data_IF_902043454377
#
_entry.id   IF_902043454377
#
_cell.length_a   1.000
_cell.length_b   1.000
_cell.length_c   1.000
_cell.angle_alpha   90.00
_cell.angle_beta   90.00
_cell.angle_gamma   90.00
#
_symmetry.space_group_name_H-M   'P 1'
#
loop_
_entity.id
_entity.type
_entity.pdbx_description
1 polymer ?
#
# COMPACT_ATOMS: atom_id res chain seq x y z
N UNK A 1 -16.78 -5.59 -10.80
CA UNK A 1 -15.56 -4.97 -11.00
C UNK A 1 -15.56 -3.54 -10.80
N UNK A 2 -14.46 -2.58 -10.03
CA UNK A 2 -15.06 -1.17 -9.66
C UNK A 2 -14.09 -0.44 -10.39
N UNK A 3 -15.01 0.17 -11.47
CA UNK A 3 -14.75 0.99 -12.79
C UNK A 3 -13.23 1.86 -12.99
N UNK A 4 -13.34 2.18 -11.43
CA UNK A 4 -12.43 3.40 -11.05
C UNK A 4 -10.74 3.28 -10.75
N UNK A 5 -10.39 1.95 -10.67
CA UNK A 5 -8.87 1.67 -10.34
C UNK A 5 -8.73 1.27 -11.41
N UNK A 6 -9.08 1.16 -12.34
CA UNK A 6 -8.93 0.33 -13.62
C UNK A 6 -7.95 1.79 -14.65
N UNK A 7 -9.20 2.87 -15.03
CA UNK A 7 -8.78 4.02 -15.46
C UNK A 7 -7.51 4.98 -15.30
N UNK A 8 -7.47 4.81 -13.67
CA UNK A 8 -6.16 5.54 -13.20
C UNK A 8 -5.09 5.19 -13.58
N UNK A 9 -5.07 3.87 -13.97
CA UNK A 9 -3.56 3.20 -14.02
C UNK A 9 -3.25 3.20 -15.38
N UNK A 10 -4.06 3.76 -16.14
CA UNK A 10 -3.99 3.63 -17.95
C UNK A 10 -3.42 5.58 -18.16
N UNK A 11 -4.08 6.47 -17.35
CA UNK A 11 -3.95 7.49 -18.14
C UNK A 11 -2.38 7.94 -17.30
N UNK A 12 -1.79 7.17 -16.66
CA UNK A 12 -0.07 7.84 -15.79
C UNK A 12 0.79 7.18 -17.31
N UNK A 13 0.41 6.71 -18.53
CA UNK A 13 1.29 6.47 -19.18
C UNK A 13 2.38 7.54 -20.10
N UNK A 14 1.85 8.78 -19.96
CA UNK A 14 1.76 9.52 -20.86
C UNK A 14 2.83 10.79 -20.44
N UNK A 15 3.45 11.02 -19.39
CA UNK A 15 3.83 11.82 -18.52
C UNK A 15 5.17 11.45 -17.80
N UNK A 16 5.63 10.60 -17.89
CA UNK A 16 7.44 10.58 -17.57
C UNK A 16 7.14 9.55 -15.70
N UNK A 17 6.77 8.69 -15.70
CA UNK A 17 6.67 7.81 -14.63
C UNK A 17 5.61 8.25 -13.61
N UNK A 18 4.81 6.99 -13.48
CA UNK A 18 3.84 6.49 -12.22
C UNK A 18 3.88 7.25 -11.16
N UNK A 19 3.42 8.37 -10.74
CA UNK A 19 2.73 8.55 -9.38
C UNK A 19 2.37 7.27 -8.34
N UNK A 20 3.69 7.09 -7.41
CA UNK A 20 3.13 5.81 -6.60
C UNK A 20 2.13 5.49 -5.97
N UNK A 21 1.40 4.46 -6.16
CA UNK A 21 -0.28 4.42 -6.32
C UNK A 21 -0.40 4.07 -4.39
N UNK A 22 -1.77 4.48 -3.55
CA UNK A 22 -1.32 4.49 -2.68
C UNK A 22 -1.11 3.32 -1.77
N UNK A 23 -1.30 2.15 -3.00
CA UNK A 23 -0.53 0.82 -2.37
C UNK A 23 0.82 1.23 -1.95
N UNK A 24 1.45 1.32 -3.08
CA UNK A 24 3.35 1.71 -3.53
C UNK A 24 3.45 2.54 -2.01
N UNK A 25 2.77 3.58 -1.75
CA UNK A 25 3.19 4.51 -0.79
C UNK A 25 3.31 3.75 0.33
N UNK A 26 1.73 2.72 0.71
CA UNK A 26 2.32 1.99 2.19
C UNK A 26 3.24 0.93 2.32
N UNK A 27 3.86 0.31 1.02
CA UNK A 27 4.50 -1.16 0.75
C UNK A 27 6.01 -0.30 0.79
N UNK A 28 6.05 0.99 0.39
CA UNK A 28 7.25 1.82 0.42
C UNK A 28 7.62 2.28 1.88
N UNK A 29 6.61 2.76 2.75
CA UNK A 29 6.76 2.82 4.02
C UNK A 29 7.17 2.09 5.06
N UNK A 30 6.23 0.82 5.18
CA UNK A 30 6.58 -0.51 5.54
C UNK A 30 8.01 -1.44 5.05
N UNK A 31 8.61 -1.12 4.33
CA UNK A 31 9.54 -2.13 3.92
C UNK A 31 10.83 -0.47 4.63
N UNK A 32 10.51 0.45 4.55
CA UNK A 32 11.62 1.37 5.12
C UNK A 32 11.62 1.59 6.51
N UNK A 33 10.45 1.14 7.14
CA UNK A 33 10.44 1.20 8.49
C UNK A 33 10.30 0.00 9.35
N UNK A 34 10.62 -1.23 8.40
CA UNK A 34 10.06 -2.31 8.57
C UNK A 34 8.78 -2.72 9.33
N UNK A 35 8.41 -2.17 10.55
CA UNK A 35 6.83 -2.26 10.95
C UNK A 35 6.56 -0.68 11.11
N UNK A 36 5.32 -0.37 10.59
CA UNK A 36 4.36 0.70 10.33
C UNK A 36 2.90 0.01 10.98
N UNK A 37 2.83 1.55 11.83
CA UNK A 37 1.59 1.65 12.82
C UNK A 37 0.38 1.92 11.93
N UNK A 38 -0.66 2.19 12.33
CA UNK A 38 -2.31 2.77 11.53
C UNK A 38 -1.81 3.94 11.34
N UNK A 39 -1.57 5.18 12.91
CA UNK A 39 -0.82 6.64 12.48
C UNK A 39 -0.38 6.82 11.45
N UNK A 40 0.94 6.06 11.37
CA UNK A 40 2.06 6.32 10.52
C UNK A 40 1.40 6.17 8.90
N UNK A 41 0.54 5.28 8.43
CA UNK A 41 0.10 4.91 7.51
C UNK A 41 -1.33 6.16 7.13
N UNK A 42 -1.92 6.12 8.51
CA UNK A 42 -2.72 7.42 7.91
C UNK A 42 -2.71 8.75 7.55
N UNK A 43 -1.33 9.17 8.22
CA UNK A 43 -0.38 10.42 8.38
C UNK A 43 -0.15 10.34 6.77
N UNK A 44 0.21 9.46 5.99
CA UNK A 44 0.68 9.60 4.82
C UNK A 44 -0.75 9.69 3.97
N UNK A 45 -1.80 9.26 4.32
CA UNK A 45 -3.35 9.63 3.25
C UNK A 45 -3.68 8.27 3.51
N UNK A 46 -3.27 7.08 4.16
CA UNK A 46 -3.70 5.94 3.50
C UNK A 46 -5.14 5.16 4.73
N UNK A 47 -6.25 5.43 4.08
CA UNK A 47 -7.73 5.28 5.24
C UNK A 47 -7.49 3.74 5.82
N UNK A 48 -7.54 3.89 7.15
CA UNK A 48 -7.63 2.15 7.98
C UNK A 48 -8.55 0.92 7.11
N UNK A 49 -10.09 1.29 5.94
CA UNK A 49 -10.35 0.27 5.47
C UNK A 49 -9.40 -0.23 4.15
N UNK A 50 -8.39 0.50 3.99
CA UNK A 50 -7.56 0.00 2.42
C UNK A 50 -6.72 -1.04 3.30
N UNK A 51 -6.57 -1.06 4.90
CA UNK A 51 -5.34 -1.61 5.05
C UNK A 51 -5.71 -3.03 5.33
N UNK A 52 -7.34 -3.08 5.56
CA UNK A 52 -7.53 -4.86 5.45
C UNK A 52 -7.67 -5.25 4.07
N UNK A 53 -7.99 -4.15 3.40
CA UNK A 53 -7.84 -4.76 2.07
C UNK A 53 -6.47 -5.26 1.11
N UNK A 54 -5.58 -4.61 1.55
CA UNK A 54 -3.84 -4.37 1.59
C UNK A 54 -3.54 -5.95 2.40
N UNK A 55 -3.88 -6.40 3.41
CA UNK A 55 -3.66 -7.56 3.90
C UNK A 55 -4.12 -8.93 3.11
N UNK A 56 -5.26 -8.65 2.72
CA UNK A 56 -6.35 -9.82 2.04
C UNK A 56 -5.48 -10.08 0.38
N UNK A 57 -4.87 -8.57 -0.12
CA UNK A 57 -4.07 -8.96 -1.07
C UNK A 57 -2.57 -9.28 -0.93
N UNK A 58 -1.77 -9.15 0.17
CA UNK A 58 -0.61 -9.82 0.44
C UNK A 58 0.68 -8.92 0.01
N UNK A 59 0.25 -7.92 0.40
CA UNK A 59 0.94 -6.25 -0.14
C UNK A 59 1.71 -6.22 2.17
N UNK A 60 0.26 -6.50 2.75
CA UNK A 60 0.86 -6.03 3.64
C UNK A 60 0.83 -6.85 5.07
N UNK A 61 1.29 -7.48 6.04
CA UNK A 61 0.95 -8.34 6.69
C UNK A 61 0.97 -7.21 8.04
N UNK A 62 -0.36 -8.15 8.86
CA UNK A 62 -0.96 -7.71 10.16
C UNK A 62 0.04 -8.42 11.85
N UNK A 63 0.97 -7.99 11.83
CA UNK A 63 1.55 -8.58 13.21
C UNK A 63 1.19 -8.29 14.17
N UNK A 64 0.58 -7.25 14.82
CA UNK A 64 -0.80 -6.94 15.78
C UNK A 64 -1.31 -5.92 15.64
N UNK A 65 -2.43 -5.56 16.70
CA UNK A 65 -3.10 -4.78 16.67
C UNK A 65 -2.71 -3.10 16.31
N UNK A 66 -3.23 -2.51 15.11
CA UNK A 66 -1.95 -1.39 14.99
C UNK A 66 -0.94 -1.33 14.20
N UNK A 67 -0.34 -2.41 13.81
CA UNK A 67 0.61 -2.86 13.81
C UNK A 67 1.00 -3.65 12.39
N UNK A 68 1.48 -3.50 11.42
CA UNK A 68 1.60 -3.57 10.02
C UNK A 68 3.03 -3.48 9.37
N UNK A 69 3.41 -4.76 8.82
CA UNK A 69 4.63 -4.95 8.17
C UNK A 69 4.37 -5.19 6.78
N UNK A 70 5.25 -4.73 5.48
CA UNK A 70 5.39 -5.04 4.48
C UNK A 70 5.53 -6.31 4.05
N UNK A 71 4.70 -7.23 3.14
CA UNK A 71 4.45 -8.25 3.02
C UNK A 71 5.57 -8.54 1.78
N UNK A 72 7.39 -9.38 2.39
CA UNK A 72 8.47 -8.96 1.85
C UNK A 72 7.66 -10.54 1.14
N UNK A 73 7.68 -10.17 -0.39
CA UNK A 73 7.50 -11.25 -1.44
C UNK A 73 9.39 -11.53 -1.76
N UNK A 74 9.47 -12.21 -0.59
CA UNK A 74 10.89 -13.32 -0.03
C UNK A 74 11.25 -13.24 -2.13
N UNK A 75 11.81 -12.73 -3.02
CA UNK A 75 12.07 -13.33 -4.09
C UNK A 75 12.93 -14.73 -3.63
N UNK A 76 12.76 -15.82 -3.35
CA UNK A 76 13.32 -17.47 -3.31
C UNK A 76 13.99 -17.01 -4.44
#
# INVERSE_FOLDING_TARGET
MRKRDRERAEALRLAGGPKPTLRERAVALARERGEVRTAELTAIGIPRCYLSRMCEEGLLVKLAYGRYRAADLKAA
#
